data_IF_695446387933
#
_entry.id   IF_695446387933
#
_cell.length_a   1.000
_cell.length_b   1.000
_cell.length_c   1.000
_cell.angle_alpha   90.00
_cell.angle_beta   90.00
_cell.angle_gamma   90.00
#
_symmetry.space_group_name_H-M   'P 1'
#
loop_
_entity.id
_entity.type
_entity.pdbx_description
1 polymer ?
#
# COMPACT_ATOMS: atom_id res chain seq x y z
N UNK A 1 -6.53 -4.28 -18.39
CA UNK A 1 -8.01 -4.37 -18.98
C UNK A 1 -7.81 -5.73 -19.37
N UNK A 2 -7.21 -5.57 -20.61
CA UNK A 2 -7.41 -7.47 -21.34
C UNK A 2 -6.85 -8.41 -20.84
N UNK A 3 -5.84 -8.51 -20.30
CA UNK A 3 -5.21 -9.52 -19.15
C UNK A 3 -6.37 -9.94 -18.05
N UNK A 4 -7.59 -8.94 -17.78
CA UNK A 4 -8.11 -8.90 -16.18
C UNK A 4 -9.68 -9.65 -17.28
N UNK A 5 -9.84 -9.49 -18.18
CA UNK A 5 -10.99 -9.83 -19.37
C UNK A 5 -10.79 -11.66 -19.68
N UNK A 6 -9.45 -11.80 -19.89
CA UNK A 6 -8.87 -12.75 -20.75
C UNK A 6 -8.89 -14.14 -19.37
N UNK A 7 -8.35 -13.54 -18.27
CA UNK A 7 -8.41 -14.62 -16.97
C UNK A 7 -9.56 -14.52 -15.97
N UNK A 8 -11.21 -13.57 -16.19
CA UNK A 8 -11.87 -13.27 -15.35
C UNK A 8 -13.41 -13.76 -16.68
N UNK A 9 -12.94 -13.64 -17.50
CA UNK A 9 -14.75 -14.13 -18.56
C UNK A 9 -14.96 -13.04 -18.96
N UNK A 10 -15.89 -12.31 -19.99
CA UNK A 10 -16.78 -11.07 -20.01
C UNK A 10 -17.82 -11.04 -18.52
N UNK A 11 -18.07 -11.11 -17.53
CA UNK A 11 -18.78 -11.52 -16.83
C UNK A 11 -19.08 -9.91 -15.85
N UNK A 12 -18.44 -9.10 -16.03
CA UNK A 12 -18.40 -8.04 -15.35
C UNK A 12 -18.27 -6.79 -16.63
N UNK A 13 -19.44 -5.85 -17.27
CA UNK A 13 -18.93 -4.33 -17.78
C UNK A 13 -18.45 -4.02 -16.68
N UNK A 14 -16.81 -3.54 -16.73
CA UNK A 14 -16.15 -2.48 -16.10
C UNK A 14 -16.35 -1.21 -16.82
N UNK A 15 -16.87 0.06 -16.57
CA UNK A 15 -16.63 0.96 -16.79
C UNK A 15 -15.34 1.32 -16.57
N UNK A 16 -14.30 1.07 -17.14
CA UNK A 16 -12.82 1.35 -17.55
C UNK A 16 -12.80 2.93 -17.20
N UNK A 17 -13.52 3.67 -17.93
CA UNK A 17 -13.15 5.07 -18.27
C UNK A 17 -13.10 5.76 -17.21
N UNK A 18 -14.66 5.31 -16.40
CA UNK A 18 -14.76 5.92 -15.06
C UNK A 18 -14.09 5.95 -14.11
N UNK A 19 -13.45 4.09 -13.91
CA UNK A 19 -12.53 4.13 -12.69
C UNK A 19 -11.30 4.40 -12.95
N UNK A 20 -10.43 4.70 -14.40
CA UNK A 20 -9.46 5.58 -14.54
C UNK A 20 -9.34 7.13 -14.08
N UNK A 21 -10.26 8.06 -14.13
CA UNK A 21 -10.48 9.04 -14.02
C UNK A 21 -11.02 8.87 -12.10
N UNK A 22 -11.35 8.18 -11.56
CA UNK A 22 -11.88 8.39 -10.34
C UNK A 22 -10.21 7.88 -9.77
N UNK A 23 -9.52 7.13 -10.50
CA UNK A 23 -8.25 6.71 -9.89
C UNK A 23 -7.67 7.92 -9.86
N UNK A 24 -7.64 8.80 -11.00
CA UNK A 24 -6.56 9.88 -11.28
C UNK A 24 -7.22 11.23 -10.19
N UNK A 25 -8.33 11.39 -10.26
CA UNK A 25 -8.31 12.20 -9.23
C UNK A 25 -8.27 11.90 -7.42
N UNK A 26 -8.16 10.84 -7.40
CA UNK A 26 -8.13 10.21 -5.78
C UNK A 26 -6.69 9.91 -5.58
N UNK A 27 -6.32 9.95 -6.44
CA UNK A 27 -4.50 9.47 -6.16
C UNK A 27 -3.65 10.68 -6.50
N UNK A 28 -3.92 10.67 -8.06
CA UNK A 28 -3.00 11.68 -8.97
C UNK A 28 -2.85 13.15 -8.68
N UNK A 29 -4.39 13.42 -8.33
CA UNK A 29 -4.52 14.70 -8.10
C UNK A 29 -4.05 15.83 -7.06
N UNK A 30 -4.25 14.82 -5.25
CA UNK A 30 -3.40 15.23 -4.26
C UNK A 30 -2.31 15.45 -4.39
N UNK A 31 -1.53 14.16 -5.12
CA UNK A 31 -0.33 14.04 -5.45
C UNK A 31 0.39 14.83 -5.98
N UNK A 32 -0.64 15.81 -6.99
CA UNK A 32 0.54 17.20 -7.97
C UNK A 32 0.35 18.04 -7.40
N UNK A 33 -1.02 18.46 -6.84
CA UNK A 33 -1.47 19.26 -5.57
C UNK A 33 -0.22 19.49 -4.92
N UNK A 34 0.34 18.50 -3.87
CA UNK A 34 1.23 18.51 -2.75
C UNK A 34 2.64 18.57 -3.06
N UNK A 35 3.00 18.06 -4.53
CA UNK A 35 4.44 18.23 -5.14
C UNK A 35 4.06 19.77 -5.70
N UNK A 36 3.44 20.81 -6.32
CA UNK A 36 3.38 21.81 -6.37
C UNK A 36 3.46 22.75 -4.93
N UNK A 37 2.66 22.32 -4.26
CA UNK A 37 2.65 23.16 -2.69
C UNK A 37 4.50 23.14 -2.31
N UNK A 38 4.43 21.89 -2.32
CA UNK A 38 6.13 21.51 -2.08
C UNK A 38 7.33 22.27 -2.82
N UNK A 39 6.82 22.35 -4.15
CA UNK A 39 7.94 23.01 -5.11
C UNK A 39 7.71 24.49 -4.96
N UNK A 40 6.32 24.96 -4.66
CA UNK A 40 6.71 26.31 -5.10
C UNK A 40 6.98 27.48 -3.64
N UNK A 41 6.70 26.53 -2.89
CA UNK A 41 7.64 26.36 -1.47
C UNK A 41 8.99 26.04 -0.50
N UNK A 42 9.51 25.92 -1.94
CA UNK A 42 10.67 25.25 -1.22
C UNK A 42 11.00 24.55 -0.62
N UNK A 43 10.23 23.80 -0.06
CA UNK A 43 9.97 22.94 1.26
C UNK A 43 9.14 23.27 2.64
N UNK A 44 9.19 24.49 2.83
CA UNK A 44 8.90 25.19 3.62
C UNK A 44 7.44 24.49 4.28
N UNK A 45 6.64 24.18 3.28
CA UNK A 45 5.18 23.70 3.59
C UNK A 45 5.37 22.35 4.60
N UNK A 46 6.51 21.49 3.85
CA UNK A 46 6.60 20.42 4.44
C UNK A 46 7.24 20.27 6.03
N UNK A 47 7.84 21.35 6.24
CA UNK A 47 8.38 21.34 7.77
C UNK A 47 7.28 22.42 8.54
N UNK A 48 6.25 23.18 7.90
CA UNK A 48 5.19 24.18 8.83
C UNK A 48 3.98 23.21 9.14
N UNK A 49 3.53 22.80 7.82
CA UNK A 49 2.28 21.81 8.25
C UNK A 49 2.18 19.76 7.89
N UNK A 50 3.31 19.27 7.87
CA UNK A 50 3.68 18.26 8.28
C UNK A 50 3.10 18.08 10.14
N UNK A 51 4.02 18.72 10.82
CA UNK A 51 3.72 18.38 12.68
C UNK A 51 1.88 18.60 12.71
N UNK A 52 1.31 20.00 11.72
CA UNK A 52 0.17 20.48 12.53
C UNK A 52 -1.12 19.08 12.06
N UNK A 53 -0.44 18.56 10.16
CA UNK A 53 -1.01 17.64 10.01
C UNK A 53 -1.17 16.32 10.73
N UNK A 54 0.35 16.07 11.02
CA UNK A 54 0.38 14.56 11.17
C UNK A 54 -0.82 13.77 12.41
N UNK A 55 -1.51 14.67 13.22
CA UNK A 55 -2.12 14.52 14.06
C UNK A 55 -4.09 13.94 13.58
N UNK A 56 -4.48 15.13 12.82
CA UNK A 56 -5.62 14.87 11.98
C UNK A 56 -5.18 13.55 10.78
N UNK A 57 -4.07 13.57 10.11
CA UNK A 57 -4.11 12.05 9.31
C UNK A 57 -4.41 11.07 9.75
N UNK A 58 -3.57 11.02 11.42
CA UNK A 58 -3.37 9.57 12.07
C UNK A 58 -5.28 9.38 12.32
N UNK A 59 -5.71 10.23 13.01
CA UNK A 59 -7.09 10.05 13.28
C UNK A 59 -7.93 9.78 12.09
N UNK A 60 -7.68 10.43 11.08
CA UNK A 60 -8.48 10.05 9.49
C UNK A 60 -7.98 8.59 8.99
N UNK A 61 -6.64 7.95 9.07
CA UNK A 61 -6.44 6.85 9.14
C UNK A 61 -7.44 5.40 9.65
N UNK A 62 -7.68 5.84 11.01
CA UNK A 62 -8.00 5.16 12.29
C UNK A 62 -9.65 5.25 11.70
N UNK A 63 -10.14 6.66 11.48
CA UNK A 63 -11.50 6.28 10.65
C UNK A 63 -11.76 5.25 9.68
N UNK A 64 -10.76 5.44 8.69
CA UNK A 64 -10.72 4.37 7.21
C UNK A 64 -10.35 3.39 7.58
N UNK A 65 -9.62 2.97 8.56
CA UNK A 65 -9.74 1.42 8.68
C UNK A 65 -10.55 1.45 9.87
N UNK A 66 -11.54 1.75 10.65
CA UNK A 66 -12.77 1.45 10.88
C UNK A 66 -13.93 1.41 10.09
N UNK A 67 -13.90 2.39 9.63
CA UNK A 67 -15.29 2.55 8.53
C UNK A 67 -14.87 1.02 7.24
N UNK A 68 -13.86 0.20 7.34
CA UNK A 68 -13.76 -0.84 6.20
C UNK A 68 -13.68 -2.13 7.42
N UNK A 69 -13.30 -1.71 8.59
CA UNK A 69 -13.56 -2.96 9.39
C UNK A 69 -15.45 -3.50 9.56
N UNK A 70 -15.80 -2.27 9.53
CA UNK A 70 -17.35 -2.00 9.25
C UNK A 70 -17.84 -2.92 7.90
N UNK A 71 -17.47 -2.73 7.08
CA UNK A 71 -17.85 -3.19 6.01
C UNK A 71 -17.66 -4.16 6.45
N UNK A 72 -16.68 -5.08 6.41
CA UNK A 72 -16.11 -6.50 6.50
C UNK A 72 -16.86 -7.14 7.51
N UNK A 73 -17.44 -6.16 8.43
CA UNK A 73 -18.67 -7.41 9.83
C UNK A 73 -19.08 -8.51 9.03
N UNK A 74 -20.14 -8.08 8.15
CA UNK A 74 -21.24 -9.08 7.65
C UNK A 74 -20.49 -10.51 7.54
N UNK A 75 -19.41 -10.43 6.08
CA UNK A 75 -19.00 -11.34 5.60
C UNK A 75 -17.84 -12.30 6.78
N UNK A 76 -17.68 -11.56 8.01
CA UNK A 76 -17.16 -12.35 8.76
C UNK A 76 -17.61 -13.16 9.61
N UNK A 77 -19.18 -12.87 9.76
CA UNK A 77 -20.45 -13.62 10.34
C UNK A 77 -20.38 -14.85 9.37
N UNK A 78 -20.18 -14.93 8.26
CA UNK A 78 -20.41 -15.81 6.98
C UNK A 78 -19.64 -16.13 6.43
N UNK A 79 -18.24 -16.64 7.00
CA UNK A 79 -17.40 -16.90 6.05
C UNK A 79 -17.35 -18.48 5.47
N UNK A 80 -17.63 -18.14 3.98
CA UNK A 80 -18.30 -19.37 3.41
C UNK A 80 -16.53 -19.92 2.57
N UNK A 81 -16.43 -21.08 2.54
CA UNK A 81 -15.42 -21.94 2.09
C UNK A 81 -14.58 -20.62 0.75
N UNK A 82 -15.41 -20.20 -0.43
CA UNK A 82 -15.21 -19.61 -1.18
C UNK A 82 -14.42 -18.18 -1.14
N UNK A 83 -14.77 -17.40 0.31
CA UNK A 83 -14.11 -16.30 0.78
C UNK A 83 -12.93 -16.27 1.48
N UNK A 84 -12.66 -17.63 2.02
CA UNK A 84 -11.37 -18.13 2.42
C UNK A 84 -10.53 -18.46 1.04
N UNK A 85 -10.95 -18.98 0.43
CA UNK A 85 -9.96 -19.33 -0.83
C UNK A 85 -9.73 -18.06 -1.14
N UNK A 86 -10.35 -17.24 -1.41
CA UNK A 86 -10.46 -15.99 -1.92
C UNK A 86 -9.03 -15.29 -1.21
N UNK A 87 -9.00 -15.04 0.11
CA UNK A 87 -8.30 -14.47 1.04
C UNK A 87 -7.18 -14.94 0.82
N UNK A 88 -6.83 -16.47 0.55
CA UNK A 88 -5.71 -17.21 1.09
C UNK A 88 -5.09 -16.55 -0.50
N UNK A 89 -5.47 -16.80 -1.52
CA UNK A 89 -5.15 -16.32 -2.69
C UNK A 89 -4.43 -15.06 -2.51
N UNK A 90 -5.81 -13.85 -2.34
CA UNK A 90 -4.69 -12.46 -1.96
C UNK A 90 -3.49 -12.28 -1.20
N UNK A 91 -3.46 -13.39 -0.05
CA UNK A 91 -2.69 -13.31 0.70
C UNK A 91 -1.27 -13.50 -0.51
N UNK A 92 -1.50 -14.73 -0.67
CA UNK A 92 -0.34 -15.40 -1.72
C UNK A 92 0.02 -14.57 -2.98
N UNK A 93 -0.74 -13.71 -3.25
CA UNK A 93 -0.43 -12.69 -4.58
C UNK A 93 0.24 -11.13 -3.97
N UNK A 94 0.44 -11.26 -2.30
CA UNK A 94 0.85 -10.04 -1.93
C UNK A 94 2.08 -10.34 -1.10
N UNK A 95 2.53 -12.01 -1.44
CA UNK A 95 3.67 -12.38 -0.46
C UNK A 95 4.64 -12.45 -2.04
N UNK A 96 3.79 -12.78 -2.63
CA UNK A 96 4.38 -12.57 -4.37
C UNK A 96 5.34 -11.37 -4.92
N UNK A 97 4.12 -9.78 -4.61
CA UNK A 97 4.50 -9.16 -4.98
C UNK A 97 5.92 -8.14 -4.31
N UNK A 98 5.84 -8.39 -3.02
CA UNK A 98 7.36 -8.27 -1.79
C UNK A 98 8.07 -9.24 -2.77
N UNK A 99 7.85 -10.25 -3.10
CA UNK A 99 8.91 -11.21 -3.51
C UNK A 99 9.81 -10.86 -4.86
N UNK A 100 8.47 -10.40 -5.46
CA UNK A 100 8.86 -9.63 -7.01
C UNK A 100 9.89 -8.54 -7.04
N UNK A 101 9.51 -7.54 -6.03
CA UNK A 101 10.13 -6.48 -5.67
C UNK A 101 11.39 -6.39 -5.45
N UNK A 102 11.73 -7.38 -4.09
CA UNK A 102 13.22 -7.72 -4.29
C UNK A 102 13.92 -8.14 -4.81
N UNK A 103 13.64 -9.03 -5.99
CA UNK A 103 14.25 -9.87 -7.02
C UNK A 103 14.48 -8.63 -8.05
N UNK A 104 13.09 -7.84 -8.38
CA UNK A 104 13.82 -6.88 -9.16
C UNK A 104 14.59 -5.79 -8.78
N UNK A 105 14.84 -5.85 -7.40
CA UNK A 105 15.79 -4.71 -7.30
C UNK A 105 17.06 -5.29 -6.98
N UNK A 106 17.10 -6.79 -6.81
CA UNK A 106 18.51 -7.16 -7.26
C UNK A 106 18.96 -7.81 -8.11
N UNK A 107 17.91 -8.02 -9.28
CA UNK A 107 18.53 -8.00 -10.67
C UNK A 107 19.00 -6.79 -11.43
N UNK A 108 18.59 -5.48 -10.74
CA UNK A 108 18.54 -4.02 -11.43
C UNK A 108 20.27 -3.48 -10.76
N UNK A 109 21.12 -4.87 -9.60
CA UNK A 109 22.32 -4.08 -9.17
C UNK A 109 21.99 -2.99 -7.91
N UNK A 110 21.04 -2.42 -7.68
CA UNK A 110 20.67 -1.45 -6.46
C UNK A 110 20.80 -1.87 -5.33
N UNK A 111 21.59 -0.47 -4.90
CA UNK A 111 21.96 -0.74 -3.07
C UNK A 111 20.88 -1.41 -2.29
N UNK A 112 21.02 -2.06 -1.45
CA UNK A 112 20.20 -2.38 -0.38
C UNK A 112 19.28 -1.39 -0.29
N UNK A 113 18.85 0.14 0.65
CA UNK A 113 18.40 0.24 0.74
C UNK A 113 17.38 0.84 -0.72
N UNK A 114 17.54 1.07 -1.77
CA UNK A 114 16.82 1.35 -2.93
C UNK A 114 16.19 -0.87 -2.93
N UNK A 115 16.72 -1.51 -3.12
CA UNK A 115 16.25 -2.98 -2.75
C UNK A 115 14.98 -2.96 -1.70
N UNK A 116 14.74 -2.58 -1.03
CA UNK A 116 14.33 -2.73 0.05
C UNK A 116 12.73 -1.48 0.01
N UNK A 117 13.44 -0.58 -0.33
CA UNK A 117 12.17 0.54 -0.96
C UNK A 117 11.06 -0.20 -1.84
N UNK A 118 12.06 -0.52 -3.44
CA UNK A 118 10.76 -1.08 -4.24
C UNK A 118 10.25 -2.81 -3.74
N UNK A 119 10.87 -3.15 -3.04
CA UNK A 119 10.37 -4.47 -2.34
C UNK A 119 9.16 -3.94 -1.66
N UNK A 120 9.04 -3.34 -0.51
CA UNK A 120 8.04 -2.80 0.10
C UNK A 120 6.80 -1.65 -1.18
N UNK A 121 7.09 -0.89 -1.44
CA UNK A 121 6.75 -0.42 -2.83
C UNK A 121 5.89 -1.81 -3.77
N UNK A 122 6.52 -2.89 -4.07
CA UNK A 122 5.75 -3.59 -4.76
C UNK A 122 4.68 -4.74 -4.07
N UNK A 123 5.07 -4.84 -2.75
CA UNK A 123 4.01 -5.53 -2.04
C UNK A 123 2.67 -4.82 -1.46
N UNK A 124 3.29 -3.23 -1.03
CA UNK A 124 2.27 -2.79 -0.49
C UNK A 124 1.37 -2.21 -1.61
N UNK A 125 -0.25 -2.42 -1.37
CA UNK A 125 -0.97 -1.67 -2.15
C UNK A 125 -2.11 -0.40 -1.75
N UNK A 126 -2.39 -0.07 -2.28
CA UNK A 126 -3.44 1.09 -1.84
C UNK A 126 -4.49 0.44 -1.70
N UNK A 127 -4.57 0.32 -0.49
CA UNK A 127 -5.97 -0.67 -0.43
C UNK A 127 -7.15 0.23 -0.04
N UNK A 128 -7.11 1.52 0.45
CA UNK A 128 -8.26 2.85 0.19
C UNK A 128 -8.77 2.52 -0.67
N UNK A 129 -8.09 3.38 -1.69
CA UNK A 129 -8.56 3.70 -3.28
C UNK A 129 -9.41 1.87 -4.01
N UNK A 130 -8.91 0.85 -3.69
CA UNK A 130 -8.80 -0.40 -3.84
C UNK A 130 -10.47 -0.79 -3.30
N UNK A 131 -10.40 -0.33 -2.07
CA UNK A 131 -11.93 0.00 -1.46
C UNK A 131 -13.04 0.17 -1.78
N UNK A 132 -12.57 1.47 -2.40
CA UNK A 132 -13.48 2.75 -3.29
C UNK A 132 -14.01 2.11 -4.76
N UNK A 133 -12.68 1.66 -5.34
CA UNK A 133 -13.02 1.08 -6.88
C UNK A 133 -14.43 -0.10 -6.45
N UNK A 134 -13.53 -0.87 -5.30
CA UNK A 134 -14.39 -2.35 -5.37
C UNK A 134 -16.05 -1.85 -4.72
N UNK A 135 -16.20 -0.93 -3.93
CA UNK A 135 -17.38 -0.60 -3.85
C UNK A 135 -18.24 0.05 -4.75
N UNK A 136 -17.82 0.73 -5.47
CA UNK A 136 -18.42 1.58 -6.70
C UNK A 136 -18.28 1.09 -7.98
N UNK A 137 -17.88 -0.29 -8.32
CA UNK A 137 -17.78 -0.77 -9.74
C UNK A 137 -18.03 -2.20 -9.48
N UNK A 138 -18.02 -3.09 -8.30
CA UNK A 138 -18.09 -4.57 -8.10
C UNK A 138 -19.09 -4.67 -7.07
N UNK A 139 -19.18 -5.97 -7.49
CA UNK A 139 -20.46 -7.09 -6.81
C UNK A 139 -19.78 -6.89 -5.31
N UNK A 140 -20.62 -6.37 -3.91
CA UNK A 140 -20.26 -6.76 -2.79
C UNK A 140 -19.49 -7.41 -2.24
N UNK A 141 -19.85 -8.57 -3.18
CA UNK A 141 -18.72 -9.85 -2.40
C UNK A 141 -17.38 -9.47 -2.42
N UNK A 142 -16.55 -8.67 -3.46
CA UNK A 142 -14.96 -8.47 -4.13
C UNK A 142 -14.63 -7.44 -3.06
N UNK A 143 -15.69 -6.12 -2.16
CA UNK A 143 -15.14 -5.61 -1.35
C UNK A 143 -14.34 -6.25 -0.28
N UNK A 144 -14.75 -7.55 0.15
CA UNK A 144 -14.36 -7.93 1.68
C UNK A 144 -13.03 -8.28 1.74
N UNK A 145 -12.60 -8.69 0.07
CA UNK A 145 -11.16 -9.15 0.10
C UNK A 145 -9.96 -8.51 0.36
N UNK A 146 -10.82 -7.12 -0.28
CA UNK A 146 -9.72 -5.66 -0.03
C UNK A 146 -9.61 -5.03 0.91
N UNK A 147 -11.16 -5.02 1.82
CA UNK A 147 -11.02 -4.58 3.16
C UNK A 147 -10.55 -4.96 4.04
N UNK A 148 -10.48 -6.47 3.92
CA UNK A 148 -9.83 -7.84 4.76
C UNK A 148 -8.41 -7.36 4.47
N UNK A 149 -8.13 -7.16 3.57
CA UNK A 149 -6.46 -7.10 3.23
C UNK A 149 -5.32 -6.16 3.77
N UNK A 150 -5.33 -5.42 4.83
CA UNK A 150 -4.89 -4.45 5.84
C UNK A 150 -4.10 -5.33 6.94
N UNK A 151 -5.34 -6.35 7.61
CA UNK A 151 -4.69 -6.93 8.65
C UNK A 151 -3.42 -7.62 8.39
N UNK A 152 -3.58 -8.59 7.23
CA UNK A 152 -2.37 -9.55 6.77
C UNK A 152 -1.34 -8.44 5.94
N UNK A 153 -1.61 -7.84 5.62
CA UNK A 153 -0.60 -6.82 4.66
C UNK A 153 0.05 -6.19 5.70
N UNK A 154 -0.09 -5.39 6.58
CA UNK A 154 0.60 -4.87 8.08
C UNK A 154 1.54 -5.95 8.59
N UNK A 155 0.96 -6.99 9.29
CA UNK A 155 1.85 -7.93 9.39
C UNK A 155 2.77 -8.27 8.76
N UNK A 156 2.44 -8.51 7.55
CA UNK A 156 3.24 -8.80 6.87
C UNK A 156 4.42 -8.57 6.22
N UNK A 157 4.38 -6.76 6.23
CA UNK A 157 5.64 -5.87 6.10
C UNK A 157 6.12 -6.04 6.99
N UNK A 158 5.79 -5.86 8.36
CA UNK A 158 5.95 -5.90 9.23
C UNK A 158 7.24 -7.41 9.33
N UNK A 159 7.08 -8.22 9.48
CA UNK A 159 8.02 -9.28 9.26
C UNK A 159 9.01 -9.48 8.11
N UNK A 160 8.50 -8.65 7.16
CA UNK A 160 9.64 -8.89 6.26
C UNK A 160 10.50 -8.00 6.14
N UNK A 161 10.27 -6.14 6.31
CA UNK A 161 10.92 -5.64 6.91
C UNK A 161 11.98 -5.67 7.92
N UNK A 162 11.35 -6.86 9.21
CA UNK A 162 12.43 -7.53 9.99
C UNK A 162 13.03 -8.25 9.46
N UNK A 163 12.63 -9.51 8.89
CA UNK A 163 13.68 -10.23 7.74
C UNK A 163 14.96 -9.54 7.19
N UNK A 164 14.36 -8.46 6.33
CA UNK A 164 15.25 -7.61 5.22
C UNK A 164 16.81 -7.10 6.51
N UNK A 165 16.07 -6.16 7.09
CA UNK A 165 17.26 -5.63 8.41
C UNK A 165 17.75 -7.02 9.42
N UNK A 166 17.51 -7.97 9.07
CA UNK A 166 18.16 -9.06 9.62
C UNK A 166 19.29 -9.75 9.06
N UNK A 167 19.11 -9.66 7.78
CA UNK A 167 20.06 -9.69 6.24
C UNK A 167 21.53 -9.33 7.13
N UNK A 168 22.70 -10.17 6.48
CA UNK A 168 23.90 -9.04 6.08
C UNK A 168 23.99 -7.68 5.77
N UNK A 169 23.64 -7.58 4.37
CA UNK A 169 23.28 -5.98 4.10
C UNK A 169 22.75 -5.14 4.74
N UNK A 170 21.63 -5.87 5.62
CA UNK A 170 20.60 -5.01 5.98
C UNK A 170 21.22 -4.80 7.42
N UNK A 171 21.76 -5.37 7.80
CA UNK A 171 23.01 -4.78 9.65
C UNK A 171 23.48 -3.93 8.87
N UNK A 172 24.25 -4.09 8.38
CA UNK A 172 25.50 -3.01 7.33
C UNK A 172 24.98 -1.54 7.11
N UNK A 173 23.90 -1.41 6.65
CA UNK A 173 22.99 -0.15 5.86
C UNK A 173 22.21 0.27 7.23
N UNK A 174 21.86 -0.13 8.64
CA UNK A 174 21.38 -0.06 9.78
C UNK A 174 22.62 0.26 10.97
N UNK A 175 23.56 -0.01 10.47
CA UNK A 175 24.72 0.53 11.27
C UNK A 175 25.19 1.62 10.70
N UNK A 176 25.13 2.15 9.30
CA UNK A 176 25.75 2.85 8.76
C UNK A 176 24.84 4.38 9.05
N UNK A 177 23.49 3.86 9.34
CA UNK A 177 22.58 5.24 9.67
C UNK A 177 22.55 5.28 10.71
N UNK A 178 22.98 4.12 11.78
CA UNK A 178 22.72 4.96 13.03
C UNK A 178 24.33 5.75 13.64
N UNK A 179 25.51 5.15 13.20
CA UNK A 179 26.95 6.25 12.48
C UNK A 179 26.38 7.54 12.13
N UNK A 180 25.37 7.63 10.75
CA UNK A 180 24.79 8.84 10.26
C UNK A 180 24.20 9.91 11.41
N UNK A 181 23.49 9.47 12.24
CA UNK A 181 22.30 9.99 13.37
C UNK A 181 22.81 10.60 14.40
N UNK A 182 24.92 9.71 14.96
CA UNK A 182 25.46 9.97 15.87
C UNK A 182 26.22 11.36 15.49
N UNK A 183 26.52 11.47 13.95
CA UNK A 183 27.06 12.64 13.57
C UNK A 183 26.48 13.95 13.44
N UNK A 184 25.13 14.05 13.17
CA UNK A 184 24.12 14.77 12.82
C UNK A 184 24.58 15.90 14.46
N UNK A 185 24.93 16.58 14.62
CA UNK A 185 24.62 17.50 15.88
C UNK A 185 22.69 17.84 16.08
N UNK A 186 22.44 17.48 17.15
CA UNK A 186 20.88 18.00 17.86
C UNK A 186 20.67 19.36 17.02
N UNK A 187 19.93 19.24 15.86
CA UNK A 187 19.61 21.07 15.61
C UNK A 187 17.88 20.67 16.26
#
# INVERSE_FOLDING_TARGET
YEIAQCLVGSVVELDTWGMMRDLLLMVALPALVAMVLYQLTKGAVAVTLKPKLSLPAKAALLLIITANATGCAPFLRNLTPTLVRVMIVVFFLCLLGFFLGYWAGRLLKLDFPTVQTVALNAGMRNISAGAVLAEAYFPGDVLFPVAFSPVFLQATTALIVKALRATRPGRADQAAYEARLAEEPSR
#
